data_IF_981970448034
#
_entry.id   IF_981970448034
#
_cell.length_a   1.000
_cell.length_b   1.000
_cell.length_c   1.000
_cell.angle_alpha   90.00
_cell.angle_beta   90.00
_cell.angle_gamma   90.00
#
_symmetry.space_group_name_H-M   'P 1'
#
loop_
_entity.id
_entity.type
_entity.pdbx_description
1 polymer ?
#
# COMPACT_ATOMS: atom_id res chain seq x y z
N UNK A 1 -12.79 -2.74 15.94
CA UNK A 1 -12.04 -4.01 16.72
C UNK A 1 -11.41 -3.00 17.42
N UNK A 2 -11.26 -3.46 18.56
CA UNK A 2 -11.22 -2.57 20.16
C UNK A 2 -9.51 -2.72 20.08
N UNK A 3 -8.73 -1.96 20.82
CA UNK A 3 -7.59 -2.07 21.35
C UNK A 3 -6.71 -3.11 21.71
N UNK A 4 -7.83 -4.16 22.83
CA UNK A 4 -7.10 -5.64 22.74
C UNK A 4 -7.04 -6.33 21.60
N UNK A 5 -7.80 -6.05 20.95
CA UNK A 5 -8.43 -7.19 20.06
C UNK A 5 -7.25 -7.17 19.20
N UNK A 6 -7.01 -6.24 18.48
CA UNK A 6 -6.09 -5.58 17.47
C UNK A 6 -4.63 -6.31 18.15
N UNK A 7 -4.52 -5.65 19.22
CA UNK A 7 -3.66 -6.21 19.98
C UNK A 7 -2.74 -7.44 19.53
N UNK A 8 -4.00 -8.33 20.18
CA UNK A 8 -4.02 -9.45 20.20
C UNK A 8 -3.63 -10.35 18.35
N UNK A 9 -4.69 -10.08 17.58
CA UNK A 9 -4.32 -9.72 16.20
C UNK A 9 -2.74 -9.77 15.91
N UNK A 10 -1.94 -8.50 15.98
CA UNK A 10 -1.11 -8.29 15.66
C UNK A 10 -0.05 -9.30 16.42
N UNK A 11 0.07 -9.25 17.47
CA UNK A 11 0.55 -10.97 18.41
C UNK A 11 0.79 -11.86 16.92
N UNK A 12 -0.37 -12.08 17.06
CA UNK A 12 -0.80 -13.84 16.13
C UNK A 12 -0.43 -13.95 15.10
N UNK A 13 -0.08 -12.52 13.89
CA UNK A 13 -0.02 -12.45 12.91
C UNK A 13 1.32 -11.91 12.25
N UNK A 14 1.24 -10.74 13.12
CA UNK A 14 2.85 -10.05 12.45
C UNK A 14 1.95 -8.35 11.95
N UNK A 15 0.88 -8.70 11.49
CA UNK A 15 0.31 -7.25 10.91
C UNK A 15 0.15 -5.95 11.91
N UNK A 16 0.13 -4.77 11.55
CA UNK A 16 0.38 -4.29 12.11
C UNK A 16 -0.88 -3.47 12.57
N UNK A 17 -1.37 -3.34 14.10
CA UNK A 17 -2.55 -3.40 14.60
C UNK A 17 -2.60 -1.70 14.19
N UNK A 18 -3.84 -1.06 13.74
CA UNK A 18 -4.46 0.33 12.70
C UNK A 18 -5.18 1.02 13.96
N UNK A 19 -5.46 0.44 14.72
CA UNK A 19 -5.71 0.88 16.08
C UNK A 19 -4.64 1.57 16.98
N UNK A 20 -4.03 2.82 17.13
CA UNK A 20 -2.67 3.52 17.95
C UNK A 20 -2.98 2.92 19.47
N UNK A 21 -3.77 3.04 20.44
CA UNK A 21 -3.92 2.42 20.99
C UNK A 21 -3.57 0.67 21.77
N UNK A 22 -3.42 0.04 20.40
CA UNK A 22 -3.42 -0.88 20.79
C UNK A 22 -1.90 -1.54 21.37
N UNK A 23 -0.67 -0.39 20.73
CA UNK A 23 0.38 -0.85 21.46
C UNK A 23 0.73 -0.27 22.99
N UNK A 24 -0.22 0.05 23.84
CA UNK A 24 -0.69 0.72 24.81
C UNK A 24 -0.94 -0.12 25.69
N UNK A 25 -1.80 -1.49 24.93
CA UNK A 25 -1.69 -2.45 25.98
C UNK A 25 -0.70 -3.13 26.59
N UNK A 26 -1.08 -3.91 27.90
CA UNK A 26 0.08 -5.32 29.04
C UNK A 26 0.49 -5.90 27.85
N UNK A 27 -0.35 -6.52 27.13
CA UNK A 27 0.00 -7.92 26.61
C UNK A 27 1.43 -7.65 25.20
N UNK A 28 0.80 -6.46 23.99
CA UNK A 28 1.71 -6.28 23.32
C UNK A 28 2.83 -5.22 23.31
N UNK A 29 2.77 -4.84 24.73
CA UNK A 29 4.25 -4.12 25.01
C UNK A 29 5.05 -5.34 26.16
N UNK A 30 4.70 -6.34 26.67
CA UNK A 30 5.31 -7.68 26.74
C UNK A 30 5.82 -8.24 25.75
N UNK A 31 5.09 -8.77 24.69
CA UNK A 31 5.03 -9.21 23.50
C UNK A 31 6.52 -8.25 22.89
N UNK A 32 6.50 -7.15 22.54
CA UNK A 32 7.09 -6.19 22.16
C UNK A 32 9.01 -6.43 23.20
N UNK A 33 8.57 -6.39 24.50
CA UNK A 33 9.25 -6.51 25.50
C UNK A 33 10.65 -7.60 24.78
N UNK A 34 9.70 -8.82 24.65
CA UNK A 34 10.19 -10.27 24.72
C UNK A 34 11.05 -10.41 23.23
N UNK A 35 10.46 -9.78 22.00
CA UNK A 35 10.73 -9.39 20.77
C UNK A 35 10.85 -8.25 20.15
N UNK A 36 11.83 -7.35 20.03
CA UNK A 36 12.08 -5.89 19.96
C UNK A 36 11.29 -5.97 18.13
N UNK A 37 11.61 -6.75 17.37
CA UNK A 37 11.80 -7.01 15.91
C UNK A 37 10.37 -6.32 15.64
N UNK A 38 8.81 -7.11 16.43
CA UNK A 38 7.55 -6.99 16.43
C UNK A 38 7.07 -5.11 16.28
N UNK A 39 8.20 -4.51 16.42
CA UNK A 39 7.62 -3.47 16.69
C UNK A 39 8.22 -1.87 15.80
N UNK A 40 9.21 -2.91 14.54
CA UNK A 40 10.23 -2.18 13.84
C UNK A 40 9.23 -2.24 12.96
N UNK A 41 7.95 -2.25 12.30
CA UNK A 41 7.39 -2.11 11.07
C UNK A 41 6.20 -0.95 11.81
N UNK A 42 5.96 -0.42 12.82
CA UNK A 42 5.74 0.94 13.50
C UNK A 42 6.35 1.56 13.34
N UNK A 43 7.52 1.67 14.02
CA UNK A 43 8.85 2.79 14.37
C UNK A 43 8.69 2.88 12.35
N UNK A 44 8.62 2.53 11.57
CA UNK A 44 9.36 2.68 10.26
C UNK A 44 8.01 3.11 9.85
N UNK A 45 6.93 2.83 9.87
CA UNK A 45 5.89 3.63 9.51
C UNK A 45 5.45 4.86 10.23
N UNK A 46 5.65 5.02 11.30
CA UNK A 46 6.04 6.39 12.26
C UNK A 46 6.67 7.44 12.17
N UNK A 47 8.23 6.87 11.41
CA UNK A 47 9.29 7.63 10.71
C UNK A 47 8.84 7.90 9.36
N UNK A 48 7.83 7.62 8.78
CA UNK A 48 7.35 8.21 7.28
C UNK A 48 6.67 9.52 7.52
N UNK A 49 6.92 10.74 6.84
CA UNK A 49 6.40 11.85 6.44
C UNK A 49 5.73 11.56 5.39
N UNK A 50 4.09 11.86 5.86
CA UNK A 50 2.81 11.72 5.21
C UNK A 50 2.80 12.96 4.40
N UNK A 51 2.52 13.04 3.21
CA UNK A 51 2.04 13.88 2.09
C UNK A 51 1.67 13.15 0.72
N UNK A 52 1.24 13.97 -0.21
CA UNK A 52 0.72 13.56 -0.90
C UNK A 52 1.39 12.19 -2.14
N UNK A 53 2.88 11.87 -1.81
CA UNK A 53 3.70 11.18 -2.51
C UNK A 53 4.00 9.89 -2.00
N UNK A 54 3.11 10.00 -0.37
CA UNK A 54 4.01 9.06 0.87
C UNK A 54 2.78 8.11 1.70
N UNK A 55 1.42 9.27 0.88
CA UNK A 55 0.46 8.48 1.53
C UNK A 55 -0.18 7.20 1.53
N UNK A 56 0.10 6.47 0.41
CA UNK A 56 0.65 5.11 -0.37
C UNK A 56 0.35 5.51 -1.42
N UNK A 57 0.03 4.27 -2.49
CA UNK A 57 0.14 4.18 -4.09
C UNK A 57 -1.22 4.58 -4.22
N UNK A 58 -1.57 5.38 -5.53
CA UNK A 58 -3.32 5.36 -6.02
C UNK A 58 -3.11 4.05 -6.96
N UNK A 59 -3.88 2.90 -6.58
CA UNK A 59 -3.97 1.50 -6.84
C UNK A 59 -5.57 1.82 -7.99
N UNK A 60 -5.56 2.64 -9.26
CA UNK A 60 -6.70 2.88 -9.81
C UNK A 60 -7.53 2.04 -10.51
N UNK A 61 -6.01 1.12 -10.84
CA UNK A 61 -6.71 -0.17 -11.77
C UNK A 61 -6.34 -1.56 -11.04
N UNK A 62 -6.74 -2.83 -11.26
CA UNK A 62 -6.47 -4.17 -10.52
C UNK A 62 -4.60 -4.69 -11.63
N UNK A 63 -4.71 -3.95 -12.46
CA UNK A 63 -3.15 -4.30 -12.97
C UNK A 63 -1.72 -3.73 -12.78
N UNK A 64 -2.24 -2.42 -11.89
CA UNK A 64 -0.75 -1.75 -11.76
C UNK A 64 0.14 -2.39 -11.05
N UNK A 65 -0.11 -3.10 -10.21
CA UNK A 65 0.55 -4.45 -9.68
C UNK A 65 1.39 -4.87 -10.67
N UNK A 66 0.61 -5.69 -11.64
CA UNK A 66 1.27 -6.63 -12.84
C UNK A 66 2.02 -6.12 -13.65
N UNK A 67 1.88 -4.59 -13.97
CA UNK A 67 2.99 -3.87 -15.11
C UNK A 67 4.42 -3.32 -14.04
N UNK A 68 4.19 -3.18 -12.86
CA UNK A 68 5.15 -3.09 -11.92
C UNK A 68 5.81 -4.25 -11.92
N UNK A 69 5.42 -5.74 -11.55
CA UNK A 69 5.97 -6.63 -11.48
C UNK A 69 6.81 -7.26 -12.90
N UNK A 70 6.10 -6.77 -13.61
CA UNK A 70 6.82 -6.78 -15.35
C UNK A 70 7.74 -6.58 -15.45
N UNK A 71 7.81 -5.48 -14.95
CA UNK A 71 9.63 -4.65 -15.17
C UNK A 71 10.26 -5.26 -14.07
N UNK A 72 10.03 -5.17 -13.00
CA UNK A 72 10.86 -5.63 -12.20
C UNK A 72 11.23 -7.35 -12.37
N UNK A 73 10.84 -8.39 -13.24
CA UNK A 73 11.28 -9.18 -13.91
C UNK A 73 12.03 -9.10 -14.82
N UNK A 74 11.84 -7.85 -15.59
CA UNK A 74 12.46 -7.56 -16.89
C UNK A 74 13.75 -7.11 -16.26
N UNK A 75 13.62 -5.81 -15.17
CA UNK A 75 15.02 -5.60 -14.68
C UNK A 75 16.23 -6.95 -13.99
N UNK A 76 15.44 -7.79 -13.47
CA UNK A 76 16.21 -8.91 -12.77
C UNK A 76 16.65 -9.98 -14.37
N UNK A 77 16.19 -9.71 -15.39
CA UNK A 77 16.52 -10.71 -16.47
C UNK A 77 17.30 -9.57 -17.10
N UNK A 78 17.94 -8.89 -16.79
CA UNK A 78 19.15 -8.16 -17.25
C UNK A 78 18.77 -6.87 -18.79
N UNK A 79 16.96 -6.80 -18.37
CA UNK A 79 17.05 -5.20 -19.44
C UNK A 79 17.23 -3.94 -18.81
N UNK A 80 17.79 -3.29 -19.87
CA UNK A 80 17.68 -1.67 -18.96
C UNK A 80 17.05 -1.26 -18.18
N UNK A 81 17.00 -0.72 -16.82
CA UNK A 81 16.26 -0.31 -16.04
C UNK A 81 15.05 0.72 -16.76
N UNK A 82 15.94 1.97 -17.41
CA UNK A 82 14.84 3.43 -17.49
C UNK A 82 13.95 2.89 -18.29
N UNK A 83 14.37 2.03 -19.18
CA UNK A 83 13.10 1.77 -20.39
C UNK A 83 12.27 0.85 -19.62
N UNK A 84 12.55 -0.17 -18.99
CA UNK A 84 11.51 -1.24 -18.26
C UNK A 84 10.66 -0.23 -16.78
N UNK A 85 11.14 0.53 -16.80
CA UNK A 85 10.45 1.60 -15.54
C UNK A 85 9.65 2.53 -16.34
N UNK A 86 10.12 2.98 -17.55
CA UNK A 86 9.37 3.56 -18.59
C UNK A 86 8.31 2.78 -19.06
N UNK A 87 8.29 2.01 -19.64
CA UNK A 87 7.35 1.10 -20.13
C UNK A 87 6.28 0.68 -19.14
N UNK A 88 6.65 0.28 -18.09
CA UNK A 88 5.20 0.33 -17.30
C UNK A 88 4.50 1.71 -16.48
N UNK A 89 5.24 2.75 -16.31
CA UNK A 89 4.88 4.21 -16.07
C UNK A 89 3.67 4.11 -17.78
N UNK A 90 4.43 3.93 -18.70
CA UNK A 90 3.36 4.42 -19.70
C UNK A 90 1.79 3.20 -19.93
N UNK A 91 2.00 2.20 -19.61
CA UNK A 91 0.62 1.47 -19.27
C UNK A 91 -0.17 1.88 -18.26
N UNK A 92 0.71 2.04 -16.59
CA UNK A 92 -0.01 2.30 -16.08
C UNK A 92 -0.68 3.74 -16.30
N UNK A 93 -0.44 5.14 -16.58
CA UNK A 93 -0.47 6.20 -17.22
C UNK A 93 -1.85 5.56 -17.97
N UNK A 94 -1.88 5.06 -19.00
CA UNK A 94 -2.83 4.22 -19.76
C UNK A 94 -4.41 3.95 -19.03
N UNK A 95 -3.76 3.35 -18.53
CA UNK A 95 -4.96 2.37 -17.47
C UNK A 95 -5.75 3.79 -16.44
N UNK A 96 -4.90 4.70 -16.30
CA UNK A 96 -5.39 5.69 -15.20
C UNK A 96 -6.73 6.84 -16.01
N UNK A 97 -6.08 6.92 -17.51
CA UNK A 97 -6.87 7.86 -18.77
C UNK A 97 -7.83 7.08 -18.78
N UNK A 98 -7.50 5.16 -18.67
CA UNK A 98 -9.09 4.89 -19.56
C UNK A 98 -9.90 4.38 -18.26
N UNK A 99 -9.83 4.44 -16.89
CA UNK A 99 -10.34 4.73 -15.76
C UNK A 99 -11.14 5.97 -15.86
N UNK A 100 -10.28 7.08 -15.96
CA UNK A 100 -10.88 8.50 -16.10
C UNK A 100 -12.05 8.80 -17.19
N UNK A 101 -11.66 8.08 -18.47
CA UNK A 101 -12.67 8.28 -19.30
C UNK A 101 -14.20 7.27 -18.71
N UNK A 102 -14.12 6.27 -18.42
CA UNK A 102 -15.23 5.26 -18.12
C UNK A 102 -15.85 5.67 -17.02
N UNK A 103 -15.29 6.42 -15.55
CA UNK A 103 -15.29 7.07 -14.71
C UNK A 103 -16.67 8.45 -15.31
N UNK A 104 -16.11 9.18 -16.22
CA UNK A 104 -16.51 10.40 -17.13
C UNK A 104 -18.03 9.82 -17.73
N UNK A 105 -17.96 9.00 -18.29
CA UNK A 105 -19.00 8.15 -19.22
C UNK A 105 -19.77 7.92 -18.27
N UNK A 106 -19.69 7.23 -17.11
CA UNK A 106 -20.65 7.03 -16.06
C UNK A 106 -21.06 7.80 -15.28
N UNK A 107 -20.80 9.07 -14.84
CA UNK A 107 -21.13 10.39 -14.40
C UNK A 107 -21.94 11.01 -15.33
N UNK A 108 -21.68 10.89 -16.89
CA UNK A 108 -22.73 11.64 -17.31
C UNK A 108 -24.05 10.67 -17.68
N UNK A 109 -23.90 9.61 -17.90
CA UNK A 109 -25.54 8.64 -17.91
C UNK A 109 -25.95 8.78 -16.38
N UNK A 110 -25.78 8.84 -15.51
CA UNK A 110 -26.54 8.71 -14.20
C UNK A 110 -26.71 10.19 -14.26
N UNK A 111 -25.93 11.44 -13.99
CA UNK A 111 -26.63 12.81 -13.83
C UNK A 111 -26.56 13.49 -14.55
N UNK A 112 -26.75 13.58 -15.79
CA UNK A 112 -27.54 14.37 -16.89
C UNK A 112 -28.38 13.72 -17.07
N UNK A 113 -29.96 14.86 -16.03
CA UNK A 113 -30.89 14.46 -16.26
C UNK A 113 -31.79 16.17 -15.96
#
# INVERSE_FOLDING_TARGET
>A
MEAKQQAAWQIGTGYIAVNKASVKTAALQAAIKKNPDINVPIEQLQAGKVNAATAGPFLVNSQMDQYLGTAMQQIYGGKDIKQSLQEAQDEVNKGIRDTNKNNAAILKSVFAK
#
